data_IF_839902475332
#
_entry.id   IF_839902475332
#
_cell.length_a   1.000
_cell.length_b   1.000
_cell.length_c   1.000
_cell.angle_alpha   90.00
_cell.angle_beta   90.00
_cell.angle_gamma   90.00
#
_symmetry.space_group_name_H-M   'P 1'
#
loop_
_entity.id
_entity.type
_entity.pdbx_description
1 polymer ?
#
# COMPACT_ATOMS: atom_id res chain seq x y z
N UNK A 1 39.01 19.72 -4.08
CA UNK A 1 37.66 19.70 -4.81
C UNK A 1 37.04 19.60 -4.06
N UNK A 2 35.69 20.15 -3.75
CA UNK A 2 34.56 19.88 -2.96
C UNK A 2 33.51 19.41 -3.50
N UNK A 3 32.89 18.30 -3.75
CA UNK A 3 31.44 18.06 -4.31
C UNK A 3 29.90 18.29 -3.30
N UNK A 4 29.15 19.13 -4.00
CA UNK A 4 28.21 19.84 -3.45
C UNK A 4 26.96 19.08 -3.13
N UNK A 5 26.66 18.85 -1.56
CA UNK A 5 25.65 18.03 -1.11
C UNK A 5 23.77 18.80 -1.65
N UNK A 6 23.70 18.99 -2.50
CA UNK A 6 21.79 19.76 -2.33
C UNK A 6 21.08 19.38 -1.52
N UNK A 7 21.37 19.87 -0.44
CA UNK A 7 19.91 19.83 0.68
C UNK A 7 18.55 20.47 0.14
N UNK A 8 17.84 19.95 -0.37
CA UNK A 8 16.32 20.31 -0.55
C UNK A 8 15.53 20.40 0.91
N UNK A 9 15.54 21.93 1.47
CA UNK A 9 14.26 22.19 2.42
C UNK A 9 13.12 22.33 2.05
N UNK A 10 12.50 21.96 2.83
CA UNK A 10 10.84 22.77 2.82
C UNK A 10 10.90 23.73 3.42
N UNK A 11 10.52 24.81 2.59
CA UNK A 11 10.15 25.92 3.24
C UNK A 11 8.22 26.06 3.44
N UNK A 12 8.15 25.85 5.09
CA UNK A 12 6.80 25.63 5.24
C UNK A 12 6.51 26.76 4.99
N UNK A 13 5.57 27.61 4.10
CA UNK A 13 5.19 29.07 3.79
C UNK A 13 3.67 29.12 5.03
N UNK A 14 3.73 29.62 6.30
CA UNK A 14 2.79 30.04 7.15
C UNK A 14 2.19 31.08 6.32
N UNK A 15 0.81 30.46 5.89
CA UNK A 15 -0.34 31.99 5.85
C UNK A 15 -1.11 32.43 6.87
N UNK A 16 -0.67 33.76 7.53
CA UNK A 16 -0.86 34.34 8.43
C UNK A 16 -2.35 34.31 7.88
N UNK A 17 -3.17 34.21 8.59
CA UNK A 17 -4.66 34.23 8.85
C UNK A 17 -5.18 35.72 8.80
N UNK A 18 -5.91 36.07 8.09
CA UNK A 18 -6.97 37.16 7.97
C UNK A 18 -7.97 36.83 8.99
N UNK A 19 -8.58 38.18 10.04
CA UNK A 19 -9.36 37.90 11.32
C UNK A 19 -10.68 37.38 10.49
N UNK A 20 -11.42 36.48 11.32
CA UNK A 20 -12.76 35.87 10.17
C UNK A 20 -13.79 36.90 10.79
N UNK A 21 -13.60 37.64 11.73
CA UNK A 21 -13.86 38.20 12.42
C UNK A 21 -14.38 39.29 11.89
N UNK A 22 -14.35 40.08 10.62
CA UNK A 22 -14.73 41.11 9.89
C UNK A 22 -15.37 41.29 8.95
N UNK A 23 -15.61 39.51 8.59
CA UNK A 23 -16.70 39.74 7.71
C UNK A 23 -18.26 40.10 7.54
N UNK A 24 -18.71 39.40 9.37
CA UNK A 24 -19.95 39.71 9.11
C UNK A 24 -20.76 41.15 9.74
N UNK A 25 -19.90 41.57 9.65
CA UNK A 25 -20.43 43.24 10.60
C UNK A 25 -21.28 43.96 9.22
N UNK A 26 -21.56 43.84 8.44
CA UNK A 26 -22.77 44.91 7.26
C UNK A 26 -23.36 43.87 6.07
N UNK A 27 -24.64 43.75 6.86
CA UNK A 27 -25.77 43.73 5.87
C UNK A 27 -27.12 43.03 6.24
N UNK A 28 -27.85 43.63 7.05
CA UNK A 28 -29.74 43.64 7.33
C UNK A 28 -29.72 43.37 6.23
N UNK A 29 -29.85 42.57 5.31
CA UNK A 29 -31.25 42.24 4.55
C UNK A 29 -31.87 41.07 4.36
N UNK A 30 -33.01 41.22 4.96
CA UNK A 30 -34.36 40.37 4.88
C UNK A 30 -34.26 40.07 3.71
N UNK A 31 -33.58 38.82 2.96
CA UNK A 31 -33.89 38.06 2.03
C UNK A 31 -35.23 37.33 2.24
N UNK A 32 -36.34 37.67 1.98
CA UNK A 32 -37.59 36.33 2.08
C UNK A 32 -37.20 34.69 1.19
N UNK A 33 -36.94 34.23 1.45
CA UNK A 33 -37.18 32.57 0.32
C UNK A 33 -38.25 32.79 -0.09
N UNK A 34 -38.44 32.51 -1.61
CA UNK A 34 -39.39 31.97 -2.37
C UNK A 34 -40.23 30.82 -1.86
N UNK A 35 -41.20 30.66 -0.91
CA UNK A 35 -41.85 29.78 -0.64
C UNK A 35 -42.53 28.33 -1.37
N UNK A 36 -41.98 28.08 -2.38
CA UNK A 36 -42.03 27.06 -3.65
C UNK A 36 -41.31 25.95 -3.47
N UNK A 37 -40.27 25.78 -2.60
CA UNK A 37 -39.24 24.70 -2.26
C UNK A 37 -40.12 23.87 -1.81
N UNK A 38 -41.40 23.25 -1.10
CA UNK A 38 -41.64 22.32 -0.68
C UNK A 38 -42.83 21.58 -0.90
N UNK A 39 -42.71 21.38 -2.55
CA UNK A 39 -43.70 20.68 -2.93
C UNK A 39 -42.70 19.04 -3.13
N UNK A 40 -43.12 18.34 -1.81
CA UNK A 40 -42.49 17.19 -1.55
C UNK A 40 -43.37 16.41 -2.57
N UNK A 41 -42.56 15.73 -3.45
CA UNK A 41 -42.52 14.54 -4.47
C UNK A 41 -43.28 13.73 -3.45
N UNK A 42 -44.80 13.10 -4.11
CA UNK A 42 -44.76 11.84 -3.37
C UNK A 42 -44.39 11.07 -3.74
N UNK A 43 -43.72 10.64 -2.74
CA UNK A 43 -42.36 9.44 -2.79
C UNK A 43 -43.00 8.62 -3.20
N UNK A 44 -42.65 7.42 -4.47
CA UNK A 44 -42.49 5.79 -4.77
C UNK A 44 -42.29 5.34 -3.74
N UNK A 45 -42.79 5.08 -3.11
CA UNK A 45 -42.43 3.92 -2.03
C UNK A 45 -41.78 2.49 -2.70
N UNK A 46 -40.43 2.31 -2.65
CA UNK A 46 -39.99 0.90 -3.08
C UNK A 46 -40.63 -0.15 -2.37
N UNK A 47 -40.84 -0.99 -3.50
CA UNK A 47 -42.10 -2.49 -3.07
C UNK A 47 -40.99 -3.30 -2.02
N UNK A 48 -41.39 -4.19 -1.33
CA UNK A 48 -40.56 -5.23 -0.81
C UNK A 48 -39.77 -5.90 -1.75
N UNK A 49 -40.97 -6.39 -3.28
CA UNK A 49 -40.31 -7.26 -4.03
C UNK A 49 -39.32 -6.54 -4.61
N UNK A 50 -39.24 -5.79 -5.31
CA UNK A 50 -37.63 -4.77 -6.10
C UNK A 50 -36.56 -4.89 -5.33
N UNK A 51 -36.36 -4.67 -3.89
CA UNK A 51 -35.81 -4.74 -3.15
C UNK A 51 -35.20 -6.61 -3.06
N UNK A 52 -36.31 -7.54 -2.46
CA UNK A 52 -36.18 -8.91 -2.58
C UNK A 52 -35.05 -9.29 -3.47
N UNK A 53 -35.76 -8.90 -4.80
CA UNK A 53 -34.92 -9.42 -6.44
C UNK A 53 -33.70 -9.16 -6.34
N UNK A 54 -33.42 -7.76 -5.69
CA UNK A 54 -32.10 -6.85 -6.16
C UNK A 54 -30.98 -8.53 -5.10
N UNK A 55 -31.33 -8.70 -4.06
CA UNK A 55 -30.36 -8.86 -2.81
C UNK A 55 -30.44 -10.27 -3.28
N UNK A 56 -31.02 -11.18 -3.70
CA UNK A 56 -31.17 -12.42 -4.35
C UNK A 56 -30.57 -12.25 -5.04
N UNK A 57 -30.78 -11.85 -6.34
CA UNK A 57 -29.39 -11.68 -7.49
C UNK A 57 -28.03 -11.13 -6.91
N UNK A 58 -27.74 -11.00 -5.93
CA UNK A 58 -26.70 -10.49 -5.32
C UNK A 58 -26.21 -11.22 -4.67
N UNK A 59 -26.83 -12.18 -4.04
CA UNK A 59 -26.32 -13.36 -3.17
C UNK A 59 -25.63 -14.85 -3.88
N UNK A 60 -26.39 -14.98 -5.12
CA UNK A 60 -26.13 -16.10 -6.59
C UNK A 60 -24.91 -15.70 -6.70
N UNK A 61 -24.68 -13.73 -6.99
CA UNK A 61 -23.37 -13.46 -7.70
C UNK A 61 -22.03 -13.72 -6.73
N UNK A 62 -22.36 -13.36 -5.30
CA UNK A 62 -21.32 -13.03 -4.31
C UNK A 62 -21.15 -15.10 -3.78
N UNK A 63 -22.14 -15.83 -3.99
CA UNK A 63 -21.98 -17.33 -3.89
C UNK A 63 -20.95 -18.10 -4.85
N UNK A 64 -20.71 -17.62 -6.00
CA UNK A 64 -19.86 -17.74 -7.00
C UNK A 64 -18.53 -17.26 -7.26
N UNK A 65 -18.60 -15.99 -6.76
CA UNK A 65 -17.42 -14.95 -6.82
C UNK A 65 -16.24 -15.43 -5.32
N UNK A 66 -17.07 -15.75 -4.07
CA UNK A 66 -16.46 -16.10 -2.74
C UNK A 66 -15.28 -17.10 -2.94
N UNK A 67 -15.43 -18.30 -3.45
CA UNK A 67 -15.06 -19.58 -3.55
C UNK A 67 -13.62 -19.11 -4.39
N UNK A 68 -14.02 -18.03 -5.74
CA UNK A 68 -12.81 -17.58 -6.65
C UNK A 68 -11.55 -17.16 -6.26
N UNK A 69 -12.32 -15.88 -4.87
CA UNK A 69 -11.63 -15.55 -4.48
C UNK A 69 -10.20 -15.50 -3.40
N UNK A 70 -10.61 -16.56 -2.98
CA UNK A 70 -9.97 -17.50 -2.18
C UNK A 70 -8.95 -17.95 -2.68
N UNK A 71 -9.02 -18.78 -3.93
CA UNK A 71 -7.81 -19.24 -4.42
C UNK A 71 -7.21 -18.87 -5.24
N UNK A 72 -7.64 -17.36 -5.92
CA UNK A 72 -6.95 -16.36 -5.70
C UNK A 72 -5.91 -15.39 -5.09
N UNK A 73 -6.27 -15.78 -3.76
CA UNK A 73 -5.50 -15.08 -2.92
C UNK A 73 -3.92 -16.25 -2.43
N UNK A 74 -4.40 -17.29 -2.55
CA UNK A 74 -3.82 -18.71 -2.50
C UNK A 74 -2.81 -18.22 -3.45
N UNK A 75 -2.70 -18.23 -4.22
CA UNK A 75 -1.80 -18.01 -5.92
C UNK A 75 -1.03 -16.43 -5.56
N UNK A 76 -1.82 -15.77 -5.34
CA UNK A 76 -0.85 -14.26 -5.50
C UNK A 76 -0.37 -14.53 -4.02
N UNK A 77 -0.20 -15.15 -3.33
CA UNK A 77 0.56 -15.73 -2.01
C UNK A 77 1.73 -16.53 -2.53
N UNK A 78 1.66 -17.24 -3.62
CA UNK A 78 2.60 -17.82 -4.07
C UNK A 78 3.34 -17.35 -5.22
N UNK A 79 2.97 -16.61 -5.89
CA UNK A 79 3.76 -15.75 -6.65
C UNK A 79 4.48 -14.78 -5.86
N UNK A 80 4.11 -14.21 -4.88
CA UNK A 80 4.90 -13.02 -4.12
C UNK A 80 6.15 -14.27 -3.58
N UNK A 81 6.04 -15.06 -3.01
CA UNK A 81 6.79 -15.93 -2.45
C UNK A 81 8.13 -16.53 -3.27
N UNK A 82 7.36 -16.99 -4.63
CA UNK A 82 8.25 -17.41 -5.86
C UNK A 82 9.03 -16.01 -6.08
N UNK A 83 8.51 -15.10 -6.02
CA UNK A 83 9.31 -13.52 -6.02
C UNK A 83 10.72 -13.33 -5.75
N UNK A 84 10.39 -13.51 -3.90
CA UNK A 84 11.09 -12.97 -3.27
C UNK A 84 12.20 -14.28 -3.52
N UNK A 85 11.73 -15.61 -3.86
CA UNK A 85 13.02 -16.53 -4.12
C UNK A 85 13.53 -16.48 -4.81
N UNK A 86 13.11 -15.94 -5.95
CA UNK A 86 14.05 -15.23 -7.44
C UNK A 86 15.12 -14.45 -6.45
N UNK A 87 14.50 -13.48 -6.59
CA UNK A 87 15.17 -12.49 -5.96
C UNK A 87 16.66 -12.35 -4.55
N UNK A 88 16.26 -13.41 -3.98
CA UNK A 88 17.05 -14.23 -2.90
C UNK A 88 18.12 -15.07 -3.51
N UNK A 89 17.88 -15.79 -4.33
CA UNK A 89 18.91 -16.49 -5.47
C UNK A 89 19.76 -15.72 -6.10
N UNK A 90 19.33 -14.92 -6.49
CA UNK A 90 20.03 -13.70 -8.00
C UNK A 90 21.24 -12.68 -6.48
N UNK A 91 20.80 -12.72 -5.50
CA UNK A 91 21.57 -12.07 -4.05
C UNK A 91 22.69 -12.82 -3.66
N UNK A 92 22.28 -14.25 -3.74
CA UNK A 92 23.29 -15.30 -3.16
C UNK A 92 24.63 -15.65 -4.10
N UNK A 93 23.99 -15.41 -5.50
CA UNK A 93 24.40 -15.59 -6.87
C UNK A 93 25.59 -14.52 -6.71
N UNK A 94 25.29 -13.25 -7.12
CA UNK A 94 25.74 -12.07 -6.69
C UNK A 94 27.07 -12.05 -5.96
N UNK A 95 26.16 -12.86 -4.53
CA UNK A 95 27.80 -12.35 -2.98
C UNK A 95 28.59 -13.71 -3.38
N UNK A 96 28.82 -15.02 -4.28
CA UNK A 96 29.17 -15.89 -5.25
C UNK A 96 30.13 -15.35 -6.01
N UNK A 97 30.30 -14.35 -6.80
CA UNK A 97 30.62 -14.00 -7.86
C UNK A 97 31.72 -13.11 -6.85
N UNK A 98 31.78 -12.78 -6.10
CA UNK A 98 32.13 -11.56 -5.04
C UNK A 98 33.31 -12.51 -4.18
N UNK A 99 32.54 -13.07 -3.73
CA UNK A 99 33.46 -14.08 -2.81
C UNK A 99 33.68 -15.55 -2.78
N UNK A 100 34.79 -15.69 -4.48
CA UNK A 100 35.32 -16.62 -4.26
C UNK A 100 34.66 -18.31 -4.84
N UNK A 101 33.41 -17.61 -4.92
CA UNK A 101 32.26 -18.85 -5.16
C UNK A 101 31.86 -19.81 -3.55
N UNK A 102 31.94 -18.93 -2.43
CA UNK A 102 31.82 -19.03 -0.90
C UNK A 102 30.08 -18.37 -0.80
N UNK A 103 29.21 -18.91 -0.77
CA UNK A 103 27.54 -17.75 0.27
C UNK A 103 28.22 -17.65 1.55
N UNK A 104 26.99 -16.79 1.85
CA UNK A 104 26.99 -15.90 3.05
C UNK A 104 26.20 -16.68 4.21
N UNK A 105 27.73 -16.99 5.42
CA UNK A 105 27.38 -17.82 6.32
C UNK A 105 26.69 -16.94 7.25
N UNK A 106 25.36 -17.81 7.85
CA UNK A 106 24.26 -17.67 9.30
C UNK A 106 24.84 -16.62 10.51
N UNK A 107 26.39 -16.39 10.70
CA UNK A 107 27.31 -15.71 11.60
C UNK A 107 27.77 -14.22 11.72
N UNK A 108 27.84 -13.97 9.39
CA UNK A 108 28.07 -12.95 9.37
C UNK A 108 29.48 -13.26 8.88
N UNK A 109 30.31 -13.89 8.89
CA UNK A 109 31.42 -13.88 8.88
C UNK A 109 31.95 -14.88 7.41
N UNK A 110 32.46 -13.73 6.44
CA UNK A 110 32.95 -14.37 5.21
C UNK A 110 34.14 -15.11 5.17
N UNK A 111 33.49 -16.36 5.21
CA UNK A 111 34.57 -17.29 4.96
C UNK A 111 35.19 -17.59 3.67
N UNK A 112 36.48 -17.05 3.61
CA UNK A 112 37.00 -16.91 2.33
C UNK A 112 37.89 -18.13 2.28
N UNK A 113 38.54 -18.31 0.85
CA UNK A 113 39.69 -19.03 0.85
C UNK A 113 41.17 -18.62 1.76
N UNK A 114 41.31 -17.13 2.15
CA UNK A 114 42.22 -16.96 3.24
C UNK A 114 42.03 -16.87 4.65
N UNK A 115 40.67 -17.37 5.07
CA UNK A 115 39.90 -17.63 6.51
C UNK A 115 40.80 -18.46 7.11
N UNK A 116 41.94 -18.80 8.29
CA UNK A 116 42.43 -19.52 9.16
C UNK A 116 42.08 -20.47 8.99
N UNK A 117 40.43 -20.63 9.04
CA UNK A 117 39.71 -21.85 10.13
C UNK A 117 39.17 -22.71 9.12
N UNK A 118 39.16 -22.38 7.56
CA UNK A 118 39.02 -23.08 6.76
C UNK A 118 39.66 -23.84 6.28
N UNK A 119 41.09 -23.97 6.84
CA UNK A 119 42.23 -25.12 6.41
C UNK A 119 42.06 -26.33 7.21
N UNK A 120 41.62 -25.58 8.82
CA UNK A 120 41.73 -26.95 10.19
C UNK A 120 41.06 -27.47 9.84
N UNK A 121 39.46 -27.22 9.31
CA UNK A 121 37.78 -28.25 8.83
C UNK A 121 38.06 -29.15 7.74
N UNK A 122 39.30 -28.61 6.67
CA UNK A 122 39.15 -29.40 6.00
C UNK A 122 40.27 -30.53 5.91
N UNK A 123 40.91 -30.59 6.86
CA UNK A 123 41.75 -31.66 7.59
C UNK A 123 41.55 -32.98 8.27
N UNK A 124 39.91 -32.64 8.52
CA UNK A 124 39.08 -33.53 9.38
C UNK A 124 38.06 -34.48 8.84
N UNK A 125 38.89 -34.48 7.15
CA UNK A 125 37.69 -35.65 6.52
C UNK A 125 38.77 -36.30 5.35
#
# INVERSE_FOLDING_TARGET
MARSLHRISPRYRSRRGRSVREAYQGSAQMIRPPSDILRSPRGRAFSLIEMLVVISIVSLLFGLILPALSRTRAIARQTICQGRLRQWGLAFEAYAVDHDGFYPHIDGRDRTASDPQTDAERADY
#
